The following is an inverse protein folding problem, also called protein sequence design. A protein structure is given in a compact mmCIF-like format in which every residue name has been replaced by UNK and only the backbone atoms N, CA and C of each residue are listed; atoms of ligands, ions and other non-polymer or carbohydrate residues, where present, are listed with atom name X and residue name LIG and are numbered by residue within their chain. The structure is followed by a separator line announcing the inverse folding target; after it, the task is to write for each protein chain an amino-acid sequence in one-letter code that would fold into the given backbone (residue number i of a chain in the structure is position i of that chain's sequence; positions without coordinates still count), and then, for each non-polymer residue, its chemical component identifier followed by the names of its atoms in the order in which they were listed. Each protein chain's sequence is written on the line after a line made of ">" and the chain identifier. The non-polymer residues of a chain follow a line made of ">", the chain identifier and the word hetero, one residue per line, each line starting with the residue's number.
data_IF_118861698070
#
_entry.id   IF_118861698070
#
_cell.length_a   1.000
_cell.length_b   1.000
_cell.length_c   1.000
_cell.angle_alpha   90.00
_cell.angle_beta   90.00
_cell.angle_gamma   90.00
#
_symmetry.space_group_name_H-M   'P 1'
#
loop_
_entity.id
_entity.type
_entity.pdbx_description
1 polymer ?
#
# COMPACT_ATOMS: atom_id res chain seq x y z
N UNK A 1 8.27 -20.05 24.79
CA UNK A 1 7.14 -20.27 24.00
C UNK A 1 6.93 -19.43 23.28
N UNK A 2 7.90 -18.33 22.95
CA UNK A 2 7.55 -17.05 22.43
C UNK A 2 7.62 -17.25 20.57
N UNK A 3 8.64 -18.18 20.30
CA UNK A 3 8.92 -18.86 18.74
C UNK A 3 7.47 -18.83 17.74
N UNK A 4 6.37 -19.59 18.03
CA UNK A 4 5.24 -19.12 17.37
C UNK A 4 4.29 -18.24 17.56
N UNK A 5 4.50 -17.55 18.22
CA UNK A 5 3.98 -16.34 18.45
C UNK A 5 4.38 -15.08 18.03
N UNK A 6 5.70 -15.27 17.57
CA UNK A 6 6.69 -13.69 17.07
C UNK A 6 6.58 -14.47 15.45
N UNK A 7 6.50 -15.87 15.13
CA UNK A 7 6.60 -15.98 13.32
C UNK A 7 5.33 -15.40 13.28
N UNK A 8 3.75 -15.80 14.15
CA UNK A 8 3.01 -15.14 13.07
C UNK A 8 2.43 -13.50 13.06
N UNK A 9 3.46 -13.22 14.35
CA UNK A 9 3.45 -11.26 14.45
C UNK A 9 4.25 -10.82 13.07
N UNK A 10 5.42 -11.91 12.97
CA UNK A 10 5.78 -11.49 11.75
C UNK A 10 5.26 -11.78 9.75
N UNK A 11 4.23 -13.04 10.33
CA UNK A 11 3.36 -13.15 8.84
C UNK A 11 2.42 -11.97 8.65
N UNK A 12 1.46 -11.59 9.91
CA UNK A 12 0.80 -10.75 9.85
C UNK A 12 1.63 -9.07 9.86
N UNK A 13 2.86 -8.91 9.88
CA UNK A 13 3.76 -7.79 9.42
C UNK A 13 3.82 -7.82 7.95
N UNK A 14 4.10 -8.84 7.78
CA UNK A 14 4.91 -8.66 6.03
C UNK A 14 3.25 -9.15 5.45
N UNK A 15 2.51 -9.26 5.80
CA UNK A 15 1.14 -9.21 4.62
C UNK A 15 0.69 -7.91 4.80
N UNK A 16 0.78 -7.23 5.99
CA UNK A 16 0.08 -5.78 6.07
C UNK A 16 1.27 -4.90 4.72
N UNK A 17 2.72 -4.91 5.03
CA UNK A 17 3.66 -4.21 4.60
C UNK A 17 3.31 -4.60 2.55
N UNK A 18 3.05 -5.83 2.32
CA UNK A 18 3.25 -6.65 1.29
C UNK A 18 1.48 -5.58 0.60
N UNK A 19 0.62 -5.83 1.63
CA UNK A 19 -0.44 -4.90 1.13
C UNK A 19 -0.30 -3.26 0.63
N UNK A 20 0.65 -2.64 1.86
CA UNK A 20 0.84 -1.39 1.30
C UNK A 20 1.42 -0.78 -0.06
N UNK A 21 2.93 -1.84 0.01
CA UNK A 21 3.40 -1.88 -1.16
C UNK A 21 2.56 -2.25 -2.60
N UNK A 22 1.52 -3.40 -2.90
CA UNK A 22 0.51 -3.31 -3.68
C UNK A 22 -0.55 -1.97 -3.97
N UNK A 23 -0.51 -1.42 -2.51
CA UNK A 23 -1.72 -0.21 -2.86
C UNK A 23 -1.03 1.26 -3.75
N UNK A 24 0.39 1.15 -3.38
CA UNK A 24 0.98 1.79 -3.17
C UNK A 24 1.28 1.87 -5.25
N UNK A 25 1.78 0.73 -5.63
CA UNK A 25 2.01 0.60 -6.74
C UNK A 25 0.67 0.56 -7.43
N UNK A 26 -0.41 0.09 -7.33
CA UNK A 26 -1.28 -0.52 -8.61
C UNK A 26 -2.20 0.99 -8.15
N UNK A 27 -2.44 1.48 -7.04
CA UNK A 27 -3.38 2.37 -6.78
C UNK A 27 -2.65 4.12 -7.05
N UNK A 28 -1.19 4.30 -7.44
CA UNK A 28 -0.10 5.34 -7.20
C UNK A 28 0.36 5.15 -8.60
N UNK A 29 1.40 4.22 -8.64
CA UNK A 29 2.54 4.00 -9.78
C UNK A 29 1.41 4.08 -11.09
N UNK A 30 0.48 2.88 -11.15
CA UNK A 30 -0.04 2.64 -12.56
C UNK A 30 -1.06 3.61 -12.93
N UNK A 31 -1.59 4.64 -12.16
CA UNK A 31 -2.05 5.65 -12.84
C UNK A 31 -1.28 6.45 -13.28
N UNK A 32 -0.24 7.05 -12.50
CA UNK A 32 0.61 7.38 -12.90
C UNK A 32 1.59 7.70 -14.27
N UNK A 33 1.84 6.08 -14.23
CA UNK A 33 2.40 5.32 -15.74
C UNK A 33 1.47 5.89 -16.69
N UNK A 34 -0.11 5.34 -16.47
CA UNK A 34 -1.28 5.60 -17.45
C UNK A 34 -1.28 7.37 -18.52
N UNK A 35 -0.86 8.46 -16.98
CA UNK A 35 -0.90 9.73 -17.69
C UNK A 35 0.53 9.79 -18.35
N UNK A 36 1.71 8.91 -17.93
CA UNK A 36 3.09 9.43 -18.75
C UNK A 36 2.68 8.50 -20.35
N UNK A 37 1.87 7.71 -20.38
CA UNK A 37 1.51 7.30 -21.98
C UNK A 37 0.80 7.75 -22.43
N UNK A 38 -0.28 8.65 -22.09
CA UNK A 38 -1.64 9.65 -22.41
C UNK A 38 -2.56 8.32 -22.46
N UNK A 39 -2.27 7.33 -21.66
CA UNK A 39 -3.74 6.54 -21.96
C UNK A 39 -4.88 7.11 -21.75
N UNK A 40 -4.82 8.10 -20.56
CA UNK A 40 -6.16 8.53 -19.69
C UNK A 40 -6.81 9.28 -20.67
N UNK A 41 -6.30 9.94 -21.74
CA UNK A 41 -6.97 10.13 -22.97
C UNK A 41 -7.96 9.42 -23.80
N UNK A 42 -7.48 8.16 -23.63
CA UNK A 42 -8.71 7.32 -24.18
C UNK A 42 -10.09 7.20 -23.03
N UNK A 43 -9.82 7.15 -22.01
CA UNK A 43 -11.00 6.65 -20.67
C UNK A 43 -11.35 7.90 -20.29
N UNK A 44 -11.38 9.26 -20.94
CA UNK A 44 -12.13 10.12 -20.31
C UNK A 44 -12.18 10.54 -18.71
N UNK A 45 -11.26 9.87 -18.13
CA UNK A 45 -11.06 10.17 -16.42
C UNK A 45 -11.00 11.69 -16.46
N UNK A 46 -11.67 12.29 -15.88
CA UNK A 46 -10.74 13.78 -15.22
C UNK A 46 -9.43 13.50 -14.70
N UNK A 47 -8.55 14.48 -15.10
CA UNK A 47 -7.57 14.81 -14.39
C UNK A 47 -7.58 14.62 -12.47
N UNK A 48 -8.06 15.85 -12.24
CA UNK A 48 -8.69 15.67 -10.71
C UNK A 48 -8.92 14.72 -9.63
N UNK A 49 -9.61 13.62 -10.73
CA UNK A 49 -10.53 12.58 -10.12
C UNK A 49 -9.39 10.97 -10.18
N UNK A 50 -8.19 11.22 -10.67
CA UNK A 50 -7.24 10.57 -11.12
C UNK A 50 -6.21 10.69 -9.49
N UNK A 51 -5.72 12.07 -9.48
CA UNK A 51 -5.03 13.10 -8.20
C UNK A 51 -5.75 12.64 -7.24
N UNK A 52 -6.81 12.95 -6.84
CA UNK A 52 -7.64 12.23 -5.58
C UNK A 52 -7.22 10.65 -5.45
N UNK A 53 -7.70 10.04 -6.52
CA UNK A 53 -7.42 8.47 -6.47
C UNK A 53 -6.40 8.15 -5.72
N UNK A 54 -5.29 8.52 -6.30
CA UNK A 54 -3.69 8.32 -6.34
C UNK A 54 -3.14 9.11 -4.96
N UNK A 55 -3.89 10.00 -4.09
CA UNK A 55 -3.62 10.53 -2.65
C UNK A 55 -4.23 9.44 -1.79
N UNK A 56 -5.49 9.15 -2.54
CA UNK A 56 -6.41 8.07 -1.22
C UNK A 56 -5.44 6.53 -0.74
N UNK A 57 -4.89 6.14 -1.98
CA UNK A 57 -4.14 5.17 -2.37
C UNK A 57 -2.75 5.26 -1.19
N UNK A 58 -2.24 6.50 -1.98
CA UNK A 58 -1.15 6.81 -1.27
C UNK A 58 -1.30 6.63 0.29
N UNK A 59 -2.50 7.65 0.95
CA UNK A 59 -2.46 7.27 2.70
C UNK A 59 -2.66 5.79 2.88
N UNK A 60 -3.63 4.93 2.12
CA UNK A 60 -4.14 3.28 2.02
C UNK A 60 -2.19 3.04 2.19
N UNK A 61 -1.43 2.98 1.62
CA UNK A 61 -0.38 2.26 1.90
C UNK A 61 0.23 2.84 2.99
N UNK A 62 0.17 4.19 3.37
CA UNK A 62 1.42 4.72 4.03
C UNK A 62 0.44 4.02 6.05
N UNK A 63 -0.59 4.12 5.79
CA UNK A 63 -1.69 3.73 7.23
C UNK A 63 -1.11 2.14 7.16
N UNK A 64 -1.10 1.26 6.06
CA UNK A 64 -0.77 -0.43 6.50
C UNK A 64 0.71 -0.44 6.25
N UNK A 65 1.31 0.59 5.89
CA UNK A 65 2.96 0.25 6.34
C UNK A 65 3.15 0.98 7.44
N UNK A 66 2.47 1.41 8.22
CA UNK A 66 2.53 2.08 9.80
C UNK A 66 2.03 0.76 11.00
N UNK A 67 0.71 0.58 10.17
CA UNK A 67 -0.37 -0.76 10.96
C UNK A 67 0.72 -2.10 11.31
N UNK A 68 1.97 -2.14 9.72
CA UNK A 68 2.98 -3.10 9.66
C UNK A 68 3.99 -3.17 11.12
N UNK A 69 4.55 -1.62 11.08
CA UNK A 69 5.44 -1.05 11.97
C UNK A 69 4.64 -1.55 13.54
N UNK A 70 4.28 -1.01 13.76
CA UNK A 70 3.03 -1.90 14.97
C UNK A 70 2.86 -2.84 15.55
N UNK A 71 2.40 -3.65 14.24
CA UNK A 71 2.47 -5.09 14.86
C UNK A 71 3.41 -5.76 15.23
N UNK A 72 5.06 -5.48 14.04
CA UNK A 72 6.18 -5.94 14.65
C UNK A 72 6.89 -5.46 16.14
N UNK A 73 6.37 -4.83 16.80
CA UNK A 73 6.52 -3.87 17.90
C UNK A 73 5.74 -5.22 18.88
N UNK A 74 5.05 -6.16 18.73
CA UNK A 74 4.29 -6.93 19.39
C UNK A 74 5.43 -8.07 19.53
N UNK A 75 6.57 -8.36 18.83
CA UNK A 75 7.56 -9.42 19.21
C UNK A 75 8.15 -9.39 20.53
N UNK A 76 8.26 -11.04 21.27
CA UNK A 76 8.66 -10.93 22.57
C UNK A 76 10.08 -11.80 22.60
N UNK A 77 10.92 -11.78 23.61
CA UNK A 77 12.39 -12.57 23.72
C UNK A 77 12.10 -13.78 24.33
#
# INVERSE_FOLDING_TARGET
>A
MSLVHNERVKLLAAALNTAAGSSFTVGVLAPVAAAFYNVNAASGVPLPTIVAGAAIWLFAAAALHLAARRVLGGLKE
#
